data_IF_842527445195
#
_entry.id   IF_842527445195
#
_cell.length_a   1.000
_cell.length_b   1.000
_cell.length_c   1.000
_cell.angle_alpha   90.00
_cell.angle_beta   90.00
_cell.angle_gamma   90.00
#
_symmetry.space_group_name_H-M   'P 1'
#
loop_
_entity.id
_entity.type
_entity.pdbx_description
1 polymer ?
#
# COMPACT_ATOMS: atom_id res chain seq x y z
N UNK A 1 -31.50 -14.07 7.45
CA UNK A 1 -29.89 -14.19 7.09
C UNK A 1 -29.38 -14.90 7.29
N UNK A 2 -28.77 -16.05 6.10
CA UNK A 2 -27.73 -17.04 6.64
C UNK A 2 -26.99 -16.33 7.32
N UNK A 3 -26.00 -17.48 8.15
CA UNK A 3 -24.42 -17.04 8.51
C UNK A 3 -23.50 -16.52 7.91
N UNK A 4 -23.48 -17.07 6.72
CA UNK A 4 -23.08 -16.85 5.75
C UNK A 4 -23.09 -14.95 4.68
N UNK A 5 -24.26 -14.63 5.39
CA UNK A 5 -24.56 -13.03 5.03
C UNK A 5 -24.08 -12.23 6.32
N UNK A 6 -23.75 -12.84 7.45
CA UNK A 6 -23.40 -12.28 8.48
C UNK A 6 -22.18 -11.70 8.86
N UNK A 7 -21.48 -13.24 7.82
CA UNK A 7 -19.84 -12.87 7.58
C UNK A 7 -19.05 -12.48 6.74
N UNK A 8 -20.03 -12.33 5.83
CA UNK A 8 -19.62 -11.28 4.71
C UNK A 8 -19.97 -9.80 5.11
N UNK A 9 -20.37 -9.33 5.97
CA UNK A 9 -21.48 -8.29 6.35
C UNK A 9 -20.42 -7.94 7.38
N UNK A 10 -19.63 -8.75 8.30
CA UNK A 10 -18.99 -8.27 9.30
C UNK A 10 -17.43 -7.88 8.50
N UNK A 11 -16.80 -9.02 7.85
CA UNK A 11 -15.70 -8.53 6.88
C UNK A 11 -15.44 -7.45 5.89
N UNK A 12 -16.88 -6.76 5.54
CA UNK A 12 -16.98 -5.85 5.04
C UNK A 12 -17.41 -4.72 5.83
N UNK A 13 -17.44 -4.71 7.19
CA UNK A 13 -17.64 -3.43 7.64
C UNK A 13 -16.34 -3.19 8.44
N UNK A 14 -15.61 -4.35 8.95
CA UNK A 14 -14.11 -4.50 9.11
C UNK A 14 -13.00 -3.61 8.26
N UNK A 15 -12.94 -3.78 7.37
CA UNK A 15 -12.39 -3.24 6.19
C UNK A 15 -12.46 -2.09 5.65
N UNK A 16 -14.11 -1.77 5.91
CA UNK A 16 -14.50 0.00 6.04
C UNK A 16 -13.63 0.80 7.07
N UNK A 17 -13.60 0.30 8.12
CA UNK A 17 -13.02 0.69 9.55
C UNK A 17 -11.74 0.88 9.38
N UNK A 18 -11.28 0.24 8.68
CA UNK A 18 -9.56 0.28 8.24
C UNK A 18 -9.48 1.54 7.03
N UNK A 19 -10.39 1.95 6.31
CA UNK A 19 -9.88 2.57 5.02
C UNK A 19 -10.32 3.67 5.50
N UNK A 20 -11.35 4.13 6.50
CA UNK A 20 -12.11 5.23 7.21
C UNK A 20 -10.52 5.54 8.24
N UNK A 21 -10.11 4.59 8.58
CA UNK A 21 -8.65 4.73 9.59
C UNK A 21 -7.67 5.18 8.98
N UNK A 22 -7.24 5.28 7.92
CA UNK A 22 -6.21 5.65 7.01
C UNK A 22 -6.83 6.80 6.10
N UNK A 23 -7.72 7.17 5.78
CA UNK A 23 -7.93 8.56 5.02
C UNK A 23 -7.90 9.54 6.59
N UNK A 24 -8.54 8.97 7.97
CA UNK A 24 -8.50 9.93 9.16
C UNK A 24 -6.49 10.68 9.35
N UNK A 25 -5.84 9.27 9.14
CA UNK A 25 -4.36 8.83 9.71
C UNK A 25 -4.18 10.42 8.65
N UNK A 26 -4.17 9.55 6.95
CA UNK A 26 -3.98 10.84 5.94
C UNK A 26 -4.33 11.96 6.08
N UNK A 27 -5.58 12.23 6.68
CA UNK A 27 -5.91 13.65 6.39
C UNK A 27 -5.29 14.74 7.97
N UNK A 28 -4.85 14.07 9.19
CA UNK A 28 -4.31 14.27 10.52
C UNK A 28 -2.09 14.10 9.87
N UNK A 29 -1.87 13.67 8.84
CA UNK A 29 -0.94 13.85 9.12
C UNK A 29 -0.54 15.17 8.18
N UNK A 30 -1.29 15.03 6.87
CA UNK A 30 -1.86 16.31 6.21
C UNK A 30 -2.05 17.71 7.19
N UNK A 31 -2.84 18.20 7.80
CA UNK A 31 -3.25 18.76 8.69
C UNK A 31 -2.50 19.07 9.84
N UNK A 32 -1.49 18.53 9.94
CA UNK A 32 -0.24 19.00 10.87
C UNK A 32 0.57 19.27 10.41
N UNK A 33 0.67 19.96 8.77
CA UNK A 33 1.86 20.78 8.17
C UNK A 33 3.10 19.67 8.02
N UNK A 34 2.99 18.25 8.00
CA UNK A 34 3.78 17.38 7.44
C UNK A 34 5.00 17.73 8.29
N UNK A 35 5.25 17.56 9.32
CA UNK A 35 6.45 18.29 10.39
C UNK A 35 6.96 16.71 10.63
N UNK A 36 8.02 16.28 9.49
CA UNK A 36 9.03 15.69 9.35
C UNK A 36 10.47 16.27 8.91
N UNK A 37 10.95 15.97 9.62
CA UNK A 37 12.54 16.19 9.44
C UNK A 37 12.71 15.31 7.92
N UNK A 38 12.88 15.72 7.20
CA UNK A 38 12.75 14.96 6.05
C UNK A 38 14.40 14.08 6.30
N UNK A 39 14.39 13.15 6.04
CA UNK A 39 15.39 11.95 6.38
C UNK A 39 16.22 11.59 4.76
N UNK A 40 17.02 11.17 5.23
CA UNK A 40 17.54 9.88 3.53
C UNK A 40 17.14 8.79 3.74
N UNK A 41 16.10 8.43 2.42
CA UNK A 41 15.40 7.19 2.73
C UNK A 41 15.78 6.37 0.92
N UNK A 42 16.44 5.28 1.64
CA UNK A 42 16.87 4.01 0.36
C UNK A 42 15.01 3.90 -0.56
N UNK A 43 14.79 4.33 -1.64
CA UNK A 43 13.34 3.66 -2.30
C UNK A 43 13.74 2.25 -2.53
N UNK A 44 15.27 1.58 -2.59
CA UNK A 44 15.73 0.37 -3.23
C UNK A 44 14.14 -0.53 -1.49
N UNK A 45 14.72 -0.36 -0.15
CA UNK A 45 14.23 -0.76 0.78
C UNK A 45 12.63 -0.33 0.72
N UNK A 46 12.21 0.82 0.76
CA UNK A 46 11.11 0.99 0.66
C UNK A 46 9.60 0.57 -0.20
N UNK A 47 10.59 0.18 -1.70
CA UNK A 47 9.96 -0.90 -2.42
C UNK A 47 10.02 -2.24 -2.43
N UNK A 48 10.79 -2.92 -1.46
CA UNK A 48 11.07 -3.97 -0.81
C UNK A 48 9.74 -4.27 0.23
N UNK A 49 9.96 -3.32 1.18
CA UNK A 49 9.07 -3.31 2.05
C UNK A 49 7.28 -2.90 1.84
N UNK A 50 7.07 -2.76 0.42
CA UNK A 50 5.87 -2.11 -0.05
C UNK A 50 5.38 -3.30 -0.71
N UNK A 51 6.49 -4.11 -1.03
CA UNK A 51 5.88 -5.43 -2.29
C UNK A 51 5.85 -6.68 -1.36
N UNK A 52 6.18 -6.69 0.19
CA UNK A 52 6.59 -7.80 1.10
C UNK A 52 4.45 -7.07 1.66
N UNK A 53 4.30 -6.14 1.95
CA UNK A 53 3.02 -5.86 2.29
C UNK A 53 1.98 -6.27 0.92
N UNK A 54 2.30 -5.66 -0.44
CA UNK A 54 0.99 -5.67 -0.93
C UNK A 54 1.11 -7.34 -1.93
N UNK A 55 2.16 -8.28 -1.56
CA UNK A 55 2.48 -9.90 -1.95
C UNK A 55 0.99 -10.64 -1.29
N UNK A 56 0.98 -10.59 -0.36
CA UNK A 56 -0.34 -11.36 0.33
C UNK A 56 -1.80 -10.65 -0.36
N UNK A 57 -1.65 -9.79 -0.28
CA UNK A 57 -3.10 -9.03 -0.84
C UNK A 57 -3.33 -9.07 -1.96
N UNK A 58 -2.67 -9.28 -3.28
CA UNK A 58 -2.29 -9.52 -4.43
C UNK A 58 -2.86 -10.67 -4.78
N UNK A 59 -2.02 -11.93 -4.00
CA UNK A 59 -1.75 -13.31 -4.03
C UNK A 59 -3.51 -14.07 -3.57
N UNK A 60 -4.27 -12.74 -2.92
CA UNK A 60 -5.52 -13.44 -2.73
C UNK A 60 -6.35 -13.56 -3.66
N UNK A 61 -6.35 -12.63 -4.80
CA UNK A 61 -7.22 -12.59 -5.84
C UNK A 61 -6.96 -12.51 -7.31
N UNK A 62 -5.63 -13.32 -7.37
CA UNK A 62 -5.16 -13.83 -8.38
C UNK A 62 -4.17 -13.23 -9.34
N UNK A 63 -3.88 -11.97 -9.00
CA UNK A 63 -3.13 -10.68 -9.02
C UNK A 63 -1.76 -11.46 -9.12
N UNK A 64 -1.40 -11.36 -10.60
CA UNK A 64 0.31 -11.60 -10.37
C UNK A 64 1.64 -10.18 -10.64
N UNK A 65 1.80 -10.53 -9.48
CA UNK A 65 2.84 -8.59 -9.15
C UNK A 65 4.06 -8.90 -9.75
N UNK A 66 4.24 -8.48 -10.71
CA UNK A 66 5.92 -8.12 -11.03
C UNK A 66 6.76 -6.86 -10.56
N UNK A 67 8.00 -7.22 -10.14
CA UNK A 67 8.93 -6.54 -10.29
C UNK A 67 10.02 -6.02 -10.95
N UNK A 68 9.84 -4.63 -11.75
CA UNK A 68 11.20 -4.47 -12.68
C UNK A 68 12.36 -3.73 -12.09
N UNK A 69 12.76 -3.34 -10.89
CA UNK A 69 13.09 -3.07 -10.17
C UNK A 69 15.10 -3.50 -10.41
N UNK A 70 15.67 -2.78 -10.92
CA UNK A 70 17.16 -3.11 -11.55
C UNK A 70 17.09 -2.97 -9.95
N UNK A 71 18.10 -4.44 -9.63
CA UNK A 71 19.02 -3.88 -8.15
C UNK A 71 20.07 -3.33 -8.59
N UNK A 72 19.81 -1.53 -8.08
CA UNK A 72 20.87 -0.56 -8.07
C UNK A 72 22.36 -1.23 -7.53
N UNK A 73 23.68 -1.55 -8.05
CA UNK A 73 24.75 -1.47 -7.49
C UNK A 73 24.77 -0.52 -6.21
N UNK A 74 24.15 0.55 -6.39
CA UNK A 74 24.20 1.88 -5.19
C UNK A 74 22.63 1.73 -5.02
N UNK A 75 22.50 2.46 -3.32
CA UNK A 75 21.48 3.03 -2.76
C UNK A 75 20.84 3.71 -3.59
N UNK A 76 19.01 4.02 -4.17
CA UNK A 76 18.49 4.85 -4.56
C UNK A 76 18.09 6.40 -3.47
N UNK A 77 18.71 6.95 -2.80
CA UNK A 77 18.80 8.01 -2.09
C UNK A 77 17.71 9.10 -2.67
N UNK A 78 16.38 8.99 -1.46
CA UNK A 78 15.79 10.37 -1.48
C UNK A 78 16.03 10.92 -0.04
N UNK A 79 15.42 12.55 0.23
CA UNK A 79 14.98 13.15 0.57
C UNK A 79 13.63 13.02 1.46
N UNK A 80 13.03 12.78 2.48
CA UNK A 80 11.62 12.84 2.70
C UNK A 80 11.14 12.34 3.90
N UNK A 81 9.79 11.84 4.31
CA UNK A 81 9.61 11.12 5.54
C UNK A 81 9.35 9.40 4.82
N UNK A 82 10.00 8.50 5.33
CA UNK A 82 10.02 7.18 4.90
C UNK A 82 8.06 6.39 5.02
N UNK A 83 7.66 6.58 6.12
CA UNK A 83 6.38 6.41 6.30
C UNK A 83 5.46 6.62 5.41
N UNK A 84 5.86 8.39 4.94
CA UNK A 84 4.64 8.96 4.31
C UNK A 84 4.77 8.81 2.56
N UNK A 85 6.08 8.34 1.86
CA UNK A 85 6.55 8.06 1.01
C UNK A 85 5.77 6.42 0.96
N UNK A 86 5.91 5.55 1.95
CA UNK A 86 5.96 4.04 1.95
C UNK A 86 4.36 3.97 1.68
N UNK A 87 3.37 4.99 2.55
CA UNK A 87 1.93 5.07 2.50
C UNK A 87 1.54 5.56 0.88
N UNK A 88 2.32 6.34 0.40
CA UNK A 88 1.51 7.13 -0.66
C UNK A 88 1.89 5.90 -1.91
N UNK A 89 3.48 5.35 -1.91
CA UNK A 89 3.46 4.28 -2.72
C UNK A 89 2.14 2.75 -2.46
N UNK A 90 1.88 2.78 -1.28
CA UNK A 90 1.40 1.98 -1.10
C UNK A 90 -0.46 2.16 -1.53
N UNK A 91 -0.83 3.61 -1.35
CA UNK A 91 -2.17 4.21 -1.54
C UNK A 91 -2.40 3.91 -3.24
N UNK A 92 -1.16 3.89 -4.00
CA UNK A 92 -1.17 4.10 -5.60
C UNK A 92 -1.22 2.51 -6.06
N UNK A 93 -0.01 1.49 -5.34
CA UNK A 93 -0.66 0.06 -5.55
C UNK A 93 -1.94 -0.35 -4.83
N UNK A 94 -2.25 0.18 -3.93
CA UNK A 94 -3.84 -0.59 -3.32
C UNK A 94 -4.84 -0.22 -4.20
N UNK A 95 -4.86 1.01 -4.87
CA UNK A 95 -5.91 1.69 -6.04
C UNK A 95 -5.52 1.11 -7.23
N UNK A 96 -4.39 0.63 -7.94
CA UNK A 96 -3.90 -0.36 -8.87
C UNK A 96 -4.62 -1.70 -9.04
N UNK A 97 -4.43 -2.47 -7.21
CA UNK A 97 -5.21 -3.49 -7.08
C UNK A 97 -7.14 -3.30 -7.65
N UNK A 98 -7.20 -2.34 -6.78
CA UNK A 98 -8.73 -2.08 -7.24
C UNK A 98 -9.35 -2.27 -8.61
N UNK A 99 -8.17 -1.69 -9.10
CA UNK A 99 -8.59 -1.75 -10.40
C UNK A 99 -8.11 -2.73 -11.98
N UNK A 100 -7.42 -3.73 -10.98
CA UNK A 100 -6.63 -4.61 -11.89
C UNK A 100 -8.05 -6.19 -12.15
N UNK A 101 -8.02 -6.42 -13.54
CA UNK A 101 -9.27 -7.31 -13.56
C UNK A 101 -8.50 -8.92 -13.22
N UNK A 102 -9.39 -9.44 -12.72
CA UNK A 102 -9.12 -10.73 -11.94
C UNK A 102 -8.00 -11.69 -12.66
N UNK A 103 -6.98 -11.92 -12.11
CA UNK A 103 -5.58 -12.94 -13.09
C UNK A 103 -4.61 -12.05 -14.19
N UNK A 104 -5.41 -10.31 -13.83
CA UNK A 104 -4.43 -9.69 -14.46
C UNK A 104 -2.99 -9.06 -13.43
N UNK A 105 -2.42 -8.03 -14.07
CA UNK A 105 -0.46 -7.94 -13.86
C UNK A 105 -0.64 -6.57 -12.85
N UNK A 106 0.43 -6.63 -12.17
CA UNK A 106 0.48 -4.99 -11.48
C UNK A 106 2.06 -5.27 -11.74
N UNK A 107 2.67 -4.52 -12.23
CA UNK A 107 3.99 -3.67 -12.39
C UNK A 107 4.37 -3.21 -11.75
N UNK A 108 5.38 -3.36 -10.98
CA UNK A 108 6.12 -1.84 -10.08
C UNK A 108 7.32 -2.10 -10.94
#
# INVERSE_FOLDING_TARGET
>A
MSASQREKFSRQSRLTLLQMEQQINDMLAFSRGGKYEPQPVDLNRLMHEMLQMLDPVVEEQGINLRYSGVPALKPAMVTGNHSALLGAVMNIALNAKQHCARGGIITI
#
